data_IF_886078770907
#
_entry.id   IF_886078770907
#
_cell.length_a   1.000
_cell.length_b   1.000
_cell.length_c   1.000
_cell.angle_alpha   90.00
_cell.angle_beta   90.00
_cell.angle_gamma   90.00
#
_symmetry.space_group_name_H-M   'P 1'
#
loop_
_entity.id
_entity.type
_entity.pdbx_description
1 polymer ?
#
# COMPACT_ATOMS: atom_id res chain seq x y z
N UNK A 1 20.61 -18.60 56.78
CA UNK A 1 20.95 -18.53 55.69
C UNK A 1 19.45 -18.47 54.67
N UNK A 2 18.70 -17.10 54.75
CA UNK A 2 17.50 -16.46 54.22
C UNK A 2 18.18 -15.08 53.12
N UNK A 3 17.63 -15.36 52.03
CA UNK A 3 18.10 -14.70 50.87
C UNK A 3 17.07 -13.79 50.32
N UNK A 4 16.55 -12.44 51.11
CA UNK A 4 15.50 -12.03 51.06
C UNK A 4 15.97 -11.14 49.05
N UNK A 5 15.25 -11.08 48.29
CA UNK A 5 15.68 -10.81 46.76
C UNK A 5 15.17 -9.40 46.79
N UNK A 6 15.76 -8.55 47.21
CA UNK A 6 15.14 -7.41 46.69
C UNK A 6 14.60 -6.96 45.33
N UNK A 7 13.62 -6.59 44.90
CA UNK A 7 13.20 -6.04 43.28
C UNK A 7 13.96 -4.93 43.04
N UNK A 8 14.95 -4.82 42.34
CA UNK A 8 15.84 -3.78 41.65
C UNK A 8 14.75 -2.80 40.89
N UNK A 9 15.40 -1.70 41.45
CA UNK A 9 14.22 0.02 40.86
C UNK A 9 14.50 -0.25 39.51
N UNK A 10 13.02 -0.04 38.41
CA UNK A 10 12.67 0.26 37.50
C UNK A 10 13.58 1.81 37.01
N UNK A 11 14.57 2.05 35.30
CA UNK A 11 14.81 2.96 35.09
C UNK A 11 13.63 3.84 34.62
N UNK A 12 14.25 4.55 35.22
CA UNK A 12 13.51 6.21 35.01
C UNK A 12 13.85 6.36 33.46
N UNK A 13 12.55 7.06 32.49
CA UNK A 13 12.91 7.07 31.41
C UNK A 13 13.51 8.53 31.33
N UNK A 14 15.24 8.18 30.88
CA UNK A 14 15.74 9.75 30.90
C UNK A 14 15.09 10.45 29.99
N UNK A 15 15.14 11.50 30.19
CA UNK A 15 15.13 12.28 28.86
C UNK A 15 16.29 12.88 28.27
N UNK A 16 16.18 12.49 27.48
CA UNK A 16 17.83 12.84 26.57
C UNK A 16 17.92 14.23 26.04
N UNK A 17 17.98 14.83 26.97
CA UNK A 17 18.57 16.97 26.42
C UNK A 17 19.51 16.54 25.07
N UNK A 18 19.60 15.98 24.29
CA UNK A 18 20.53 16.56 22.67
C UNK A 18 21.19 17.97 22.57
N UNK A 19 22.49 18.24 23.03
CA UNK A 19 22.94 19.54 23.12
C UNK A 19 23.04 19.52 21.25
N UNK A 20 23.05 20.73 20.42
CA UNK A 20 22.83 21.15 19.14
C UNK A 20 23.94 22.10 19.14
N UNK A 21 24.74 21.13 17.99
CA UNK A 21 26.10 21.84 17.69
C UNK A 21 26.23 21.59 16.04
N UNK A 22 25.97 22.93 15.10
CA UNK A 22 25.85 23.29 13.96
C UNK A 22 24.59 22.64 13.54
N UNK A 23 23.67 23.23 13.81
CA UNK A 23 22.40 23.91 12.83
C UNK A 23 21.69 23.58 11.55
N UNK A 24 21.94 22.66 11.70
CA UNK A 24 20.92 21.17 10.80
C UNK A 24 20.23 20.48 11.36
N UNK A 25 19.07 20.44 11.49
CA UNK A 25 18.13 19.42 12.05
C UNK A 25 17.99 18.26 10.71
N UNK A 26 18.63 17.25 10.59
CA UNK A 26 18.88 15.73 10.02
C UNK A 26 17.82 15.19 10.95
N UNK A 27 16.49 15.69 10.59
CA UNK A 27 15.49 14.51 11.24
C UNK A 27 15.68 13.01 10.79
N UNK A 28 17.00 12.13 11.18
CA UNK A 28 17.18 11.08 11.06
C UNK A 28 15.83 10.30 11.66
N UNK A 29 14.91 9.71 11.24
CA UNK A 29 14.19 9.09 11.91
C UNK A 29 14.76 7.86 12.13
N UNK A 30 15.24 7.60 13.06
CA UNK A 30 15.89 5.98 12.98
C UNK A 30 14.42 5.13 13.02
N UNK A 31 13.86 4.66 12.12
CA UNK A 31 13.31 3.68 12.08
C UNK A 31 14.57 2.23 12.79
N UNK A 32 14.30 1.58 13.93
CA UNK A 32 15.03 0.63 14.02
C UNK A 32 14.81 -0.51 13.01
N UNK A 33 15.45 -1.07 12.27
CA UNK A 33 14.90 -2.04 11.26
C UNK A 33 14.49 -3.03 11.48
N UNK A 34 13.20 -3.07 11.09
CA UNK A 34 12.23 -3.61 11.57
C UNK A 34 10.68 -3.46 12.16
N UNK A 35 10.86 -2.26 12.51
CA UNK A 35 9.38 -1.80 13.49
C UNK A 35 8.61 -0.98 11.87
N UNK A 36 7.38 -1.00 12.10
CA UNK A 36 7.00 -0.45 10.96
C UNK A 36 6.46 1.22 11.93
N UNK A 37 6.61 1.68 10.57
CA UNK A 37 6.34 3.42 10.87
C UNK A 37 5.04 3.92 10.87
N UNK A 38 5.01 5.36 11.26
CA UNK A 38 3.81 5.39 11.78
C UNK A 38 2.67 5.68 10.03
N UNK A 39 3.66 6.06 9.15
CA UNK A 39 2.79 6.07 7.66
C UNK A 39 2.58 4.74 7.63
N UNK A 40 3.38 3.28 7.61
CA UNK A 40 2.94 2.44 7.43
C UNK A 40 1.65 1.55 8.32
N UNK A 41 1.79 2.65 9.44
CA UNK A 41 0.05 1.69 10.39
C UNK A 41 -0.88 2.78 9.84
N UNK A 42 -0.74 3.65 9.12
CA UNK A 42 -1.87 4.81 8.75
C UNK A 42 -1.91 3.84 7.60
N UNK A 43 -1.03 3.73 6.63
CA UNK A 43 -1.72 3.24 5.13
C UNK A 43 -2.46 1.75 6.08
N UNK A 44 -2.06 1.23 6.41
CA UNK A 44 -2.35 -0.18 6.60
C UNK A 44 -3.84 0.08 6.91
N UNK A 45 -4.18 1.06 8.25
CA UNK A 45 -5.39 1.02 8.31
C UNK A 45 -6.50 1.62 7.62
N UNK A 46 -5.76 2.39 6.46
CA UNK A 46 -6.31 2.71 5.57
C UNK A 46 -6.95 1.76 4.22
N UNK A 47 -6.21 0.83 4.17
CA UNK A 47 -6.11 -0.06 3.28
C UNK A 47 -7.12 -1.16 3.94
N UNK A 48 -7.44 -1.57 5.37
CA UNK A 48 -8.07 -2.53 6.01
C UNK A 48 -9.92 -1.32 5.90
N UNK A 49 -9.84 -0.41 5.75
CA UNK A 49 -11.00 0.53 5.92
C UNK A 49 -11.61 0.33 4.08
N UNK A 50 -10.74 0.61 3.11
CA UNK A 50 -10.69 0.44 1.69
C UNK A 50 -11.78 -1.04 1.59
N UNK A 51 -11.24 -2.45 2.04
CA UNK A 51 -10.91 -3.13 1.81
C UNK A 51 -12.95 -3.47 2.38
N UNK A 52 -13.15 -3.31 3.75
CA UNK A 52 -14.44 -3.35 4.08
C UNK A 52 -15.61 -2.49 3.49
N UNK A 53 -15.27 -1.21 3.03
CA UNK A 53 -15.89 -0.48 2.50
C UNK A 53 -16.48 -1.28 0.95
N UNK A 54 -15.04 -1.83 0.16
CA UNK A 54 -15.29 -2.79 -1.04
C UNK A 54 -16.34 -4.23 -0.55
N UNK A 55 -15.99 -4.61 0.26
CA UNK A 55 -16.86 -5.65 0.90
C UNK A 55 -18.46 -5.20 1.31
N UNK A 56 -18.71 -4.16 1.67
CA UNK A 56 -20.21 -3.56 2.06
C UNK A 56 -20.56 -3.12 0.32
N UNK A 57 -19.89 -2.56 -0.61
CA UNK A 57 -20.45 -2.62 -2.00
C UNK A 57 -20.80 -3.85 -2.31
N UNK A 58 -20.14 -4.85 -2.08
CA UNK A 58 -20.18 -6.07 -2.68
C UNK A 58 -21.39 -6.88 -2.30
N UNK A 59 -21.91 -6.54 -0.98
CA UNK A 59 -22.90 -7.19 -0.21
C UNK A 59 -24.43 -6.33 -0.61
N UNK A 60 -24.38 -4.96 -0.95
CA UNK A 60 -25.30 -4.39 -1.43
C UNK A 60 -25.67 -4.52 -2.76
N UNK A 61 -24.49 -4.88 -3.95
CA UNK A 61 -25.07 -5.13 -5.38
C UNK A 61 -25.78 -7.11 -5.40
N UNK A 62 -24.79 -7.39 -4.00
CA UNK A 62 -25.88 -8.48 -4.25
C UNK A 62 -27.20 -8.46 -3.39
N UNK A 63 -27.15 -8.25 -2.37
CA UNK A 63 -28.99 -7.50 -2.13
C UNK A 63 -29.37 -7.03 -3.51
N UNK A 64 -29.01 -6.25 -3.74
CA UNK A 64 -29.97 -5.69 -4.95
C UNK A 64 -30.48 -6.60 -6.08
N UNK A 65 -29.49 -7.72 -6.47
CA UNK A 65 -29.84 -8.67 -6.98
C UNK A 65 -31.21 -9.84 -6.93
N UNK A 66 -30.67 -10.13 -5.37
CA UNK A 66 -31.66 -11.04 -4.85
C UNK A 66 -32.81 -10.40 -4.26
N UNK A 67 -32.82 -8.83 -4.58
CA UNK A 67 -34.12 -7.88 -4.48
C UNK A 67 -34.79 -7.96 -6.05
N UNK A 68 -34.28 -7.91 -6.92
CA UNK A 68 -34.47 -8.04 -8.46
C UNK A 68 -34.89 -9.16 -8.58
N UNK A 69 -34.53 -10.47 -7.94
CA UNK A 69 -34.70 -12.02 -8.81
C UNK A 69 -35.68 -12.08 -7.61
N UNK A 70 -36.51 -11.65 -6.61
CA UNK A 70 -37.87 -11.63 -5.81
C UNK A 70 -38.39 -10.86 -6.33
N UNK A 71 -38.65 -10.31 -7.19
CA UNK A 71 -39.67 -9.42 -8.31
C UNK A 71 -39.83 -10.14 -9.32
N UNK A 72 -39.22 -11.29 -10.02
CA UNK A 72 -39.50 -12.17 -11.20
C UNK A 72 -40.83 -12.82 -10.93
N UNK A 73 -41.47 -12.36 -12.15
CA UNK A 73 -43.04 -13.07 -12.15
C UNK A 73 -43.01 -14.53 -12.21
N UNK A 74 -41.94 -15.67 -12.64
CA UNK A 74 -41.96 -17.00 -12.87
C UNK A 74 -41.63 -17.45 -11.82
N UNK A 75 -41.83 -17.32 -10.31
CA UNK A 75 -41.06 -17.97 -9.44
C UNK A 75 -42.20 -19.09 -8.43
N UNK A 76 -41.82 -19.74 -7.80
CA UNK A 76 -42.60 -20.20 -6.86
C UNK A 76 -42.86 -19.91 -5.50
N UNK A 77 -43.54 -20.47 -4.68
CA UNK A 77 -44.04 -19.56 -3.52
C UNK A 77 -42.91 -19.79 -2.56
N UNK A 78 -42.52 -20.83 -2.48
CA UNK A 78 -41.11 -21.90 -2.13
C UNK A 78 -39.97 -20.77 -2.47
N UNK A 79 -39.69 -20.37 -3.69
CA UNK A 79 -38.51 -20.01 -4.19
C UNK A 79 -38.17 -18.71 -3.27
N UNK A 80 -39.74 -18.11 -3.46
CA UNK A 80 -39.56 -16.37 -2.69
C UNK A 80 -39.27 -16.38 -1.09
N UNK A 81 -39.97 -17.51 -0.14
CA UNK A 81 -39.37 -17.97 1.19
C UNK A 81 -37.94 -18.26 0.80
N UNK A 82 -37.27 -18.43 0.44
CA UNK A 82 -35.74 -18.96 0.27
C UNK A 82 -34.96 -17.49 -0.16
N UNK A 83 -35.36 -17.14 -1.09
CA UNK A 83 -34.82 -15.33 -1.23
C UNK A 83 -34.88 -14.53 -0.36
N UNK A 84 -36.20 -14.06 0.46
CA UNK A 84 -36.25 -13.33 1.80
C UNK A 84 -35.78 -13.90 2.91
N UNK A 85 -35.25 -15.03 2.88
CA UNK A 85 -34.49 -15.39 4.04
C UNK A 85 -33.35 -15.17 3.72
N UNK A 86 -32.71 -15.37 2.28
CA UNK A 86 -31.24 -15.06 1.92
C UNK A 86 -30.90 -13.05 2.19
N UNK A 87 -32.76 -12.84 2.03
CA UNK A 87 -32.03 -11.21 2.00
C UNK A 87 -31.89 -10.48 3.82
N UNK A 88 -33.18 -10.94 4.18
CA UNK A 88 -32.59 -10.70 5.81
C UNK A 88 -30.76 -10.68 6.04
N UNK A 89 -30.72 -11.97 5.48
CA UNK A 89 -28.78 -12.57 5.92
C UNK A 89 -28.24 -11.56 5.46
N UNK A 90 -28.27 -10.75 4.60
CA UNK A 90 -27.64 -9.84 3.90
C UNK A 90 -27.49 -8.93 4.14
N UNK A 91 -28.97 -8.37 4.45
CA UNK A 91 -29.27 -7.18 5.48
C UNK A 91 -28.01 -6.91 6.98
N UNK A 92 -28.50 -8.18 8.00
CA UNK A 92 -27.59 -8.90 9.04
C UNK A 92 -25.67 -8.14 9.01
N UNK A 93 -25.86 -8.85 7.86
CA UNK A 93 -23.98 -8.80 7.30
C UNK A 93 -23.73 -7.10 6.90
N UNK A 94 -24.77 -6.35 6.23
CA UNK A 94 -24.53 -5.24 5.67
C UNK A 94 -24.35 -4.20 7.12
N UNK A 95 -25.41 -4.33 7.84
CA UNK A 95 -25.37 -3.86 9.50
C UNK A 95 -24.12 -3.74 10.14
N UNK A 96 -23.82 -5.62 10.14
CA UNK A 96 -22.47 -5.76 10.79
C UNK A 96 -21.11 -5.22 10.26
N UNK A 97 -20.94 -5.15 8.72
CA UNK A 97 -19.99 -4.48 8.42
C UNK A 97 -19.71 -2.67 8.15
N UNK A 98 -21.10 -2.18 8.34
CA UNK A 98 -21.46 -0.73 8.86
C UNK A 98 -20.21 -0.61 9.92
N UNK A 99 -20.81 -1.37 11.05
CA UNK A 99 -19.82 -1.23 12.23
C UNK A 99 -18.81 -1.15 12.28
N UNK A 100 -18.36 -2.06 11.40
CA UNK A 100 -16.54 -2.25 11.27
C UNK A 100 -16.21 -1.45 10.47
N UNK A 101 -16.59 -0.99 9.51
CA UNK A 101 -15.92 0.15 9.03
C UNK A 101 -16.22 1.56 10.18
N UNK A 102 -17.39 1.74 10.65
CA UNK A 102 -17.49 2.58 11.75
C UNK A 102 -16.21 2.15 12.57
N UNK A 103 -15.82 1.21 12.89
CA UNK A 103 -14.87 1.06 13.96
C UNK A 103 -13.03 1.68 12.91
N UNK A 104 -13.26 1.07 11.83
CA UNK A 104 -12.24 1.37 11.04
C UNK A 104 -11.79 2.66 10.85
N UNK A 105 -12.78 3.73 10.41
CA UNK A 105 -12.51 5.39 10.44
C UNK A 105 -11.95 5.54 11.86
N UNK A 106 -12.30 5.33 12.85
CA UNK A 106 -11.81 5.62 13.94
C UNK A 106 -10.16 5.11 14.04
N UNK A 107 -9.78 3.82 13.88
CA UNK A 107 -8.91 3.73 13.57
C UNK A 107 -7.88 4.78 12.66
N UNK A 108 -8.58 4.56 11.06
CA UNK A 108 -7.45 5.94 10.39
C UNK A 108 -7.21 6.81 11.09
N UNK A 109 -8.30 7.36 11.61
CA UNK A 109 -8.07 8.78 12.41
C UNK A 109 -7.08 8.81 13.27
N UNK A 110 -7.18 7.57 14.76
CA UNK A 110 -5.81 7.32 15.30
C UNK A 110 -4.67 7.60 14.97
N UNK A 111 -5.04 7.02 13.53
CA UNK A 111 -3.28 6.64 13.47
C UNK A 111 -3.22 7.69 12.36
N UNK A 112 -3.71 8.81 11.71
CA UNK A 112 -3.47 10.01 10.99
C UNK A 112 -2.99 11.26 12.00
N UNK A 113 -3.72 11.08 13.41
CA UNK A 113 -2.92 11.89 14.28
C UNK A 113 -1.47 11.91 14.65
N UNK A 114 -0.68 10.58 14.59
CA UNK A 114 0.57 10.37 14.56
C UNK A 114 1.50 11.69 13.47
N UNK A 115 2.62 11.85 14.33
CA UNK A 115 3.51 12.69 13.45
C UNK A 115 3.99 12.10 12.75
N UNK A 116 4.03 12.75 11.31
CA UNK A 116 4.72 11.77 9.97
C UNK A 116 4.01 10.98 9.26
N UNK A 117 2.69 10.33 10.26
CA UNK A 117 2.05 9.48 9.40
C UNK A 117 1.53 9.76 8.08
N UNK A 118 1.07 11.30 7.90
CA UNK A 118 0.41 11.70 6.34
C UNK A 118 1.52 12.11 5.21
N UNK A 119 2.43 12.30 5.96
CA UNK A 119 3.61 12.79 5.36
C UNK A 119 4.42 11.74 4.39
N UNK A 120 3.87 12.31 3.02
CA UNK A 120 4.52 11.07 1.73
C UNK A 120 6.59 11.34 1.64
N UNK A 121 7.01 10.48 2.07
CA UNK A 121 8.34 10.29 2.36
C UNK A 121 8.80 10.46 0.68
N UNK A 122 10.12 11.52 1.26
CA UNK A 122 10.77 11.98 -0.49
C UNK A 122 11.33 10.56 -0.75
N UNK A 123 10.98 10.43 -1.66
CA UNK A 123 11.71 8.79 -2.75
C UNK A 123 12.36 9.68 -3.61
N UNK A 124 13.91 9.79 -3.50
CA UNK A 124 14.98 10.03 -4.36
C UNK A 124 14.55 9.41 -5.15
N UNK A 125 14.30 10.51 -6.72
CA UNK A 125 14.42 9.64 -8.27
C UNK A 125 15.43 9.19 -8.37
N UNK A 126 15.48 7.43 -8.93
CA UNK A 126 16.53 7.35 -8.96
C UNK A 126 17.22 7.57 -10.38
N UNK A 127 18.50 8.74 -10.81
CA UNK A 127 18.62 9.07 -11.38
C UNK A 127 19.73 8.34 -12.01
N UNK A 128 20.19 7.51 -11.65
CA UNK A 128 21.44 6.34 -12.38
C UNK A 128 20.91 6.25 -13.76
N UNK A 129 21.86 6.41 -14.24
CA UNK A 129 21.93 6.02 -15.89
C UNK A 129 22.27 4.69 -15.85
N UNK A 130 21.25 3.79 -16.07
CA UNK A 130 22.03 2.72 -16.90
C UNK A 130 22.65 2.32 -17.96
N UNK A 131 24.02 2.17 -17.25
CA UNK A 131 25.52 2.34 -18.33
C UNK A 131 24.99 1.41 -19.43
N UNK A 132 24.50 0.23 -19.23
CA UNK A 132 24.77 -1.13 -19.95
C UNK A 132 23.69 -0.06 -21.15
N UNK A 133 22.37 0.41 -21.03
CA UNK A 133 21.15 0.45 -21.54
C UNK A 133 22.19 2.11 -22.68
N UNK A 134 22.93 3.01 -21.73
CA UNK A 134 23.60 3.70 -22.56
C UNK A 134 24.55 2.97 -23.53
N UNK A 135 25.15 2.56 -23.20
CA UNK A 135 26.36 1.76 -24.18
C UNK A 135 25.66 0.87 -24.74
N UNK A 136 24.45 0.12 -24.61
CA UNK A 136 24.16 -0.75 -25.87
C UNK A 136 23.44 0.25 -26.92
N UNK A 137 22.62 1.35 -26.72
CA UNK A 137 22.00 2.44 -27.51
C UNK A 137 23.16 3.21 -28.88
N UNK A 138 23.96 3.15 -27.73
CA UNK A 138 25.20 4.34 -28.40
C UNK A 138 26.10 3.48 -29.45
N UNK A 139 26.30 1.90 -28.59
CA UNK A 139 26.72 0.48 -29.43
C UNK A 139 25.69 0.91 -31.10
N UNK A 140 24.49 0.38 -30.59
CA UNK A 140 23.56 0.22 -31.77
C UNK A 140 23.54 0.95 -32.33
N UNK A 141 23.29 2.43 -32.38
CA UNK A 141 23.41 3.98 -32.90
C UNK A 141 24.54 3.57 -34.04
N UNK A 142 25.95 3.62 -32.98
CA UNK A 142 27.08 3.38 -33.78
C UNK A 142 27.09 2.62 -35.12
N UNK A 143 26.49 1.50 -34.82
CA UNK A 143 26.56 0.52 -36.10
C UNK A 143 25.64 0.58 -37.14
N UNK A 144 24.24 0.97 -36.60
CA UNK A 144 22.98 1.69 -37.73
C UNK A 144 23.73 2.67 -38.17
N UNK A 145 24.55 3.42 -38.05
CA UNK A 145 25.29 4.85 -38.62
C UNK A 145 26.31 4.02 -39.52
N UNK A 146 27.44 3.84 -39.58
CA UNK A 146 28.42 2.93 -39.42
C UNK A 146 28.53 1.59 -40.76
N UNK A 147 27.06 0.97 -40.48
CA UNK A 147 27.02 -0.09 -41.47
C UNK A 147 26.97 -0.14 -42.83
N UNK A 148 26.18 1.12 -43.30
CA UNK A 148 26.12 1.40 -44.63
C UNK A 148 27.17 2.20 -45.54
N UNK A 149 27.82 2.73 -44.68
CA UNK A 149 29.54 3.03 -44.94
C UNK A 149 30.30 1.96 -45.49
N UNK A 150 30.40 1.01 -44.49
CA UNK A 150 31.02 -0.45 -44.84
C UNK A 150 30.80 -1.00 -46.16
N UNK A 151 28.96 -1.77 -46.28
CA UNK A 151 29.07 -1.94 -47.51
C UNK A 151 29.73 -0.83 -48.51
N UNK A 152 29.11 0.56 -48.68
CA UNK A 152 29.65 1.10 -49.59
C UNK A 152 30.86 1.16 -50.18
N UNK A 153 31.55 1.08 -49.22
CA UNK A 153 33.14 1.30 -49.13
C UNK A 153 33.50 -0.21 -49.26
N UNK A 154 33.47 -1.55 -48.95
CA UNK A 154 33.62 -2.94 -49.46
C UNK A 154 32.95 -3.05 -50.96
N UNK A 155 32.16 -2.15 -51.44
CA UNK A 155 31.86 -2.58 -52.99
C UNK A 155 33.00 -1.70 -54.08
N UNK A 156 33.48 -0.39 -53.60
CA UNK A 156 34.20 0.73 -54.10
C UNK A 156 35.67 -0.60 -54.44
N UNK A 157 36.20 -0.88 -53.70
CA UNK A 157 37.70 -1.72 -53.51
C UNK A 157 37.22 -2.88 -54.82
N UNK A 158 36.24 -3.43 -54.68
CA UNK A 158 36.37 -4.95 -55.85
C UNK A 158 35.88 -4.29 -57.19
N UNK A 159 35.90 -2.45 -57.30
CA UNK A 159 35.35 -1.80 -58.92
C UNK A 159 36.78 -1.19 -59.16
N UNK A 160 37.87 -1.58 -58.42
CA UNK A 160 39.50 -0.58 -59.24
C UNK A 160 39.70 -2.51 -59.42
#
# INVERSE_FOLDING_TARGET
MQNESQPAPAPTPGVQVEVIQDGQVVQTGTGIAGAPSARDMYLAAKAYRDELQDQWERLRSTRANVAEATREESRTSVDIAGLEKRMSQLDERILDVEKQIASADARVAQAAGVPGATEEPYIPRDNSVNVEDVLAGGAFLSFALLFPFVIAYSRRIWRR
#
